data_IF_722902271907
#
_entry.id   IF_722902271907
#
_cell.length_a   1.000
_cell.length_b   1.000
_cell.length_c   1.000
_cell.angle_alpha   90.00
_cell.angle_beta   90.00
_cell.angle_gamma   90.00
#
_symmetry.space_group_name_H-M   'P 1'
#
loop_
_entity.id
_entity.type
_entity.pdbx_description
1 polymer ?
#
# COMPACT_ATOMS: atom_id res chain seq x y z
N UNK A 1 24.16 -0.56 -55.98
CA UNK A 1 23.31 -1.32 -54.64
C UNK A 1 23.29 -0.17 -54.20
N UNK A 2 21.95 0.33 -53.33
CA UNK A 2 21.73 1.14 -51.71
C UNK A 2 22.18 0.14 -50.85
N UNK A 3 23.06 0.63 -50.11
CA UNK A 3 22.79 -0.62 -48.57
C UNK A 3 22.28 0.11 -47.75
N UNK A 4 21.53 -0.05 -47.04
CA UNK A 4 21.27 0.51 -46.17
C UNK A 4 21.61 -0.30 -44.46
N UNK A 5 21.97 0.29 -43.87
CA UNK A 5 22.51 -0.28 -42.75
C UNK A 5 21.53 0.40 -41.57
N UNK A 6 20.63 -0.63 -40.77
CA UNK A 6 19.96 -0.46 -39.56
C UNK A 6 20.71 -0.78 -38.11
N UNK A 7 21.51 0.18 -37.92
CA UNK A 7 21.60 -0.08 -36.41
C UNK A 7 20.79 -0.54 -35.37
N UNK A 8 20.66 -1.19 -34.95
CA UNK A 8 19.98 -2.08 -33.97
C UNK A 8 20.16 -1.04 -32.22
N UNK A 9 18.91 -0.25 -32.14
CA UNK A 9 18.69 0.26 -30.56
C UNK A 9 19.17 -0.23 -29.59
N UNK A 10 21.03 -0.86 -29.13
CA UNK A 10 21.80 -1.84 -28.71
C UNK A 10 21.76 -0.75 -27.28
N UNK A 11 21.16 0.62 -27.21
CA UNK A 11 21.17 1.53 -25.85
C UNK A 11 19.80 0.93 -25.60
N UNK A 12 18.78 0.46 -26.27
CA UNK A 12 17.29 0.17 -25.92
C UNK A 12 17.76 -0.73 -25.45
N UNK A 13 18.32 -2.02 -25.83
CA UNK A 13 18.40 -3.30 -25.77
C UNK A 13 18.86 -3.60 -23.91
N UNK A 14 19.82 -2.63 -23.98
CA UNK A 14 20.70 -2.62 -23.02
C UNK A 14 19.99 -2.60 -21.48
N UNK A 15 19.04 -1.25 -22.14
CA UNK A 15 18.24 -0.72 -20.58
C UNK A 15 17.08 -1.66 -20.60
N UNK A 16 16.36 -2.40 -21.85
CA UNK A 16 15.51 -3.36 -21.32
C UNK A 16 15.96 -4.76 -20.48
N UNK A 17 17.05 -5.09 -21.00
CA UNK A 17 18.11 -6.12 -19.96
C UNK A 17 17.93 -6.16 -18.85
N UNK A 18 18.80 -4.72 -18.22
CA UNK A 18 18.83 -4.31 -16.94
C UNK A 18 17.84 -3.92 -16.42
N UNK A 19 17.05 -3.82 -16.83
CA UNK A 19 15.45 -3.44 -16.56
C UNK A 19 14.70 -4.83 -16.00
N UNK A 20 14.96 -6.14 -17.04
CA UNK A 20 14.87 -7.36 -16.37
C UNK A 20 15.17 -8.20 -15.35
N UNK A 21 16.85 -7.89 -15.22
CA UNK A 21 17.36 -8.30 -14.29
C UNK A 21 17.10 -7.52 -12.81
N UNK A 22 16.91 -6.16 -12.78
CA UNK A 22 16.67 -5.62 -11.60
C UNK A 22 15.01 -5.35 -10.89
N UNK A 23 14.38 -6.48 -11.86
CA UNK A 23 12.72 -6.00 -11.43
C UNK A 23 12.43 -6.76 -10.07
N UNK A 24 13.15 -7.54 -9.97
CA UNK A 24 12.78 -7.89 -8.09
C UNK A 24 13.34 -7.32 -7.00
N UNK A 25 14.07 -6.09 -7.59
CA UNK A 25 14.65 -4.88 -6.90
C UNK A 25 13.63 -4.05 -7.24
N UNK A 26 13.25 -3.37 -8.10
CA UNK A 26 12.27 -2.54 -8.79
C UNK A 26 11.12 -2.31 -7.91
N UNK A 27 10.45 -3.55 -8.02
CA UNK A 27 9.12 -3.45 -8.23
C UNK A 27 9.17 -3.61 -7.00
N UNK A 28 10.04 -4.43 -5.57
CA UNK A 28 9.30 -3.85 -4.30
C UNK A 28 9.36 -2.44 -3.72
N UNK A 29 10.27 -1.53 -4.35
CA UNK A 29 10.48 -0.41 -3.78
C UNK A 29 9.45 0.49 -4.04
N UNK A 30 8.82 0.02 -5.50
CA UNK A 30 7.49 1.35 -6.25
C UNK A 30 6.43 0.80 -5.34
N UNK A 31 6.32 -0.78 -5.10
CA UNK A 31 5.16 -1.30 -4.01
C UNK A 31 4.98 -0.59 -2.63
N UNK A 32 6.16 -0.36 -2.15
CA UNK A 32 6.42 0.37 -0.91
C UNK A 32 6.17 1.65 -0.62
N UNK A 33 6.35 2.65 -1.19
CA UNK A 33 5.43 3.56 -1.73
C UNK A 33 4.63 3.66 -1.96
N UNK A 34 4.13 2.86 -3.18
CA UNK A 34 2.37 2.75 -2.94
C UNK A 34 1.54 2.95 -1.85
N UNK A 35 2.38 1.70 -1.48
CA UNK A 35 1.64 1.13 0.25
C UNK A 35 1.86 2.45 0.99
N UNK A 36 2.87 3.08 1.40
CA UNK A 36 2.78 4.05 2.34
C UNK A 36 1.49 5.51 1.71
N UNK A 37 1.53 5.68 0.83
CA UNK A 37 0.14 6.62 0.68
C UNK A 37 -0.89 6.26 1.09
N UNK A 38 -1.17 4.97 0.83
CA UNK A 38 -2.56 3.99 1.13
C UNK A 38 -2.35 4.13 2.85
N UNK A 39 -1.11 3.54 3.42
CA UNK A 39 -1.36 3.30 4.34
C UNK A 39 -1.77 4.71 5.21
N UNK A 40 -0.86 5.82 4.75
CA UNK A 40 -1.21 7.21 4.83
C UNK A 40 -2.95 7.68 5.38
N UNK A 41 -3.22 7.65 3.98
CA UNK A 41 -5.12 7.70 4.32
C UNK A 41 -5.70 6.86 5.07
N UNK A 42 -5.28 5.35 5.42
CA UNK A 42 -6.07 4.66 5.85
C UNK A 42 -6.01 5.25 7.76
N UNK A 43 -4.77 5.56 8.07
CA UNK A 43 -4.27 5.72 9.40
C UNK A 43 -4.83 7.42 9.56
N UNK A 44 -5.38 8.23 8.63
CA UNK A 44 -5.69 9.83 8.96
C UNK A 44 -7.57 9.73 8.90
N UNK A 45 -7.80 8.32 8.02
CA UNK A 45 -9.07 8.21 8.56
C UNK A 45 -9.52 7.42 9.59
N UNK A 46 -8.70 6.48 10.02
CA UNK A 46 -9.28 5.50 11.19
C UNK A 46 -8.89 6.24 12.67
N UNK A 47 -7.89 7.50 12.28
CA UNK A 47 -8.02 8.69 13.31
C UNK A 47 -9.40 9.43 13.98
N UNK A 48 -9.60 10.03 12.44
CA UNK A 48 -11.10 10.35 12.15
C UNK A 48 -11.93 9.76 12.87
N UNK A 49 -12.27 8.69 12.87
CA UNK A 49 -13.34 7.67 13.27
C UNK A 49 -13.02 7.04 14.46
N UNK A 50 -12.48 6.52 15.33
CA UNK A 50 -12.13 6.19 16.25
C UNK A 50 -12.51 7.18 17.72
N UNK A 51 -13.17 6.66 18.79
CA UNK A 51 -13.13 7.65 20.11
C UNK A 51 -14.18 8.49 19.77
N UNK A 52 -14.58 8.99 18.13
CA UNK A 52 -15.92 9.65 17.87
C UNK A 52 -17.50 9.10 18.24
N UNK A 53 -18.63 10.24 18.29
CA UNK A 53 -19.99 10.04 18.82
C UNK A 53 -20.15 8.40 19.53
N UNK A 54 -19.06 8.06 20.47
CA UNK A 54 -19.58 6.63 21.20
C UNK A 54 -20.48 6.84 22.60
N UNK A 55 -21.48 6.41 22.75
CA UNK A 55 -22.39 6.17 23.68
C UNK A 55 -21.45 6.95 25.04
N UNK A 56 -20.28 5.92 25.21
CA UNK A 56 -19.52 6.50 26.50
C UNK A 56 -18.34 6.82 26.17
N UNK A 57 -17.22 7.44 27.11
CA UNK A 57 -16.56 8.06 26.70
C UNK A 57 -15.48 7.09 26.45
N UNK A 58 -14.91 7.43 25.09
CA UNK A 58 -13.31 6.70 24.16
C UNK A 58 -12.49 6.13 25.59
N UNK A 59 -12.58 4.95 25.27
CA UNK A 59 -11.00 4.32 25.52
C UNK A 59 -10.67 3.65 24.84
N UNK A 60 -9.97 4.28 23.97
CA UNK A 60 -8.75 4.14 23.05
C UNK A 60 -7.79 4.29 23.62
N UNK A 61 -7.11 3.43 23.53
CA UNK A 61 -5.45 3.27 23.34
C UNK A 61 -4.44 3.51 22.41
N UNK A 62 -5.06 4.09 21.34
CA UNK A 62 -3.96 4.51 20.43
C UNK A 62 -3.65 2.92 19.41
N UNK A 63 -3.55 2.44 20.31
CA UNK A 63 -3.31 0.88 19.91
C UNK A 63 -3.63 0.41 18.02
N UNK A 64 -4.36 0.50 17.79
CA UNK A 64 -5.01 0.11 16.30
C UNK A 64 -4.80 1.01 15.75
N UNK A 65 -4.01 2.19 15.73
CA UNK A 65 -3.57 3.32 14.81
C UNK A 65 -1.94 3.28 14.88
N UNK A 66 -1.13 2.77 15.92
CA UNK A 66 -0.15 2.11 15.99
C UNK A 66 0.58 0.73 15.43
N UNK A 67 -0.89 0.12 15.57
CA UNK A 67 -0.18 -1.79 14.71
C UNK A 67 -0.84 -1.70 13.28
N UNK A 68 -1.40 -0.34 12.14
CA UNK A 68 -1.14 -0.68 11.00
C UNK A 68 -0.40 -0.07 10.60
N UNK A 69 -0.04 -0.79 9.82
CA UNK A 69 1.81 -1.00 8.92
C UNK A 69 1.45 -1.90 7.69
N UNK A 70 2.36 -1.25 6.77
CA UNK A 70 2.57 -2.28 5.12
C UNK A 70 3.65 -3.33 5.70
N UNK A 71 3.05 -4.40 4.98
CA UNK A 71 4.23 -5.77 4.73
C UNK A 71 5.34 -5.57 3.81
N UNK A 72 6.32 -5.85 3.67
CA UNK A 72 7.37 -5.65 2.90
C UNK A 72 6.98 -6.52 1.73
N UNK A 73 6.96 -6.49 0.63
CA UNK A 73 6.97 -6.47 -0.91
C UNK A 73 7.15 -8.12 -1.01
N UNK A 74 6.15 -9.17 -1.44
CA UNK A 74 6.68 -10.45 -1.62
C UNK A 74 5.94 -11.05 -2.81
N UNK A 75 6.38 -11.79 -3.11
CA UNK A 75 6.32 -12.49 -4.65
C UNK A 75 5.55 -13.80 -4.34
N UNK A 76 4.11 -13.84 -4.98
CA UNK A 76 3.51 -14.62 -4.97
C UNK A 76 3.37 -16.38 -5.45
N UNK A 77 2.75 -17.43 -5.53
CA UNK A 77 2.73 -18.28 -6.39
C UNK A 77 2.52 -18.08 -7.67
N UNK A 78 2.13 -17.08 -8.70
CA UNK A 78 1.93 -16.99 -9.66
C UNK A 78 3.47 -15.74 -10.23
N UNK A 79 4.26 -15.36 -9.20
CA UNK A 79 5.33 -14.83 -9.96
C UNK A 79 5.13 -13.04 -9.75
N UNK A 80 3.56 -12.78 -9.28
CA UNK A 80 3.60 -11.03 -8.58
C UNK A 80 4.02 -10.82 -7.60
N UNK A 81 4.43 -9.77 -7.18
CA UNK A 81 4.56 -8.95 -6.04
C UNK A 81 3.78 -8.26 -5.48
N UNK A 82 3.31 -8.41 -4.36
CA UNK A 82 2.43 -8.01 -3.43
C UNK A 82 2.72 -7.24 -2.18
N UNK A 83 2.03 -5.90 -1.71
CA UNK A 83 2.32 -5.69 -0.08
C UNK A 83 0.67 -6.05 0.16
N UNK A 84 0.68 -5.95 1.49
CA UNK A 84 -0.33 -5.59 2.29
C UNK A 84 -0.22 -5.07 3.41
N UNK A 85 -1.35 -3.60 3.39
CA UNK A 85 -1.47 -2.71 3.97
C UNK A 85 -3.16 -3.51 5.60
N UNK A 86 -2.66 -3.48 6.33
CA UNK A 86 -2.91 -4.46 7.41
C UNK A 86 -2.73 -3.96 8.82
N UNK A 87 -3.15 -4.82 10.16
CA UNK A 87 -3.10 -4.32 11.71
C UNK A 87 -1.65 -5.45 11.96
N UNK A 88 -0.71 -5.23 12.73
CA UNK A 88 -0.27 -6.38 13.83
C UNK A 88 -0.83 -6.82 14.33
N UNK A 89 -0.58 -8.09 14.65
CA UNK A 89 -0.86 -9.09 15.56
C UNK A 89 -0.52 -9.49 16.56
N UNK A 90 -0.26 -9.76 17.88
CA UNK A 90 -1.55 -10.34 19.00
C UNK A 90 -1.51 -8.40 19.07
N UNK A 91 -2.79 -8.28 19.68
CA UNK A 91 -3.01 -7.07 20.57
C UNK A 91 -2.57 -6.90 21.91
N UNK A 92 -1.95 -6.43 22.49
CA UNK A 92 -1.45 -6.28 23.95
C UNK A 92 -2.10 -6.59 24.68
N UNK A 93 -3.71 -6.56 24.60
CA UNK A 93 -4.91 -7.42 25.44
C UNK A 93 -5.76 -8.47 25.22
N UNK A 94 -4.77 -9.11 24.28
CA UNK A 94 -5.41 -10.63 24.23
C UNK A 94 -6.79 -10.69 22.94
N UNK A 95 -6.78 -9.56 22.70
CA UNK A 95 -7.94 -9.16 21.51
C UNK A 95 -7.15 -9.32 20.50
N UNK A 96 -8.06 -9.03 18.93
CA UNK A 96 -7.61 -8.42 17.69
C UNK A 96 -8.19 -7.35 17.45
N UNK A 97 -6.78 -6.78 16.38
CA UNK A 97 -7.08 -5.39 15.72
C UNK A 97 -7.67 -5.73 14.57
N UNK A 98 -7.51 -6.46 13.81
CA UNK A 98 -8.83 -6.50 12.54
C UNK A 98 -10.03 -7.04 13.31
N UNK A 99 -10.07 -7.53 14.02
CA UNK A 99 -11.77 -8.07 15.24
C UNK A 99 -12.41 -6.40 15.29
N UNK A 100 -11.33 -5.41 15.71
CA UNK A 100 -12.09 -4.00 16.07
C UNK A 100 -11.94 -3.20 14.82
N UNK A 101 -11.06 -3.24 13.94
CA UNK A 101 -11.72 -2.46 12.39
C UNK A 101 -12.53 -3.17 11.67
N UNK A 102 -12.83 -4.30 11.90
CA UNK A 102 -13.93 -4.56 11.06
C UNK A 102 -15.34 -4.27 11.51
N UNK A 103 -15.26 -4.36 13.19
CA UNK A 103 -16.51 -3.65 13.50
C UNK A 103 -17.08 -2.50 13.45
N UNK A 104 -15.66 -1.46 13.09
CA UNK A 104 -15.61 -0.06 13.09
C UNK A 104 -16.27 -0.06 11.43
N UNK A 105 -15.15 -0.46 10.85
CA UNK A 105 -15.74 -0.19 9.25
C UNK A 105 -17.16 -0.64 8.96
N UNK A 106 -17.80 -1.99 9.34
CA UNK A 106 -19.49 -2.82 9.24
C UNK A 106 -20.13 -2.16 10.13
N UNK A 107 -19.02 -1.51 11.62
CA UNK A 107 -20.58 -1.48 12.44
C UNK A 107 -21.16 -3.07 12.96
N UNK A 108 -21.69 -3.16 13.94
CA UNK A 108 -22.56 -4.29 14.84
C UNK A 108 -24.08 -3.34 15.40
N UNK A 109 -24.39 -4.68 16.07
CA UNK A 109 -26.19 -4.48 17.01
C UNK A 109 -25.74 -3.36 17.95
N UNK A 110 -26.07 -1.73 17.72
CA UNK A 110 -25.86 -0.65 18.71
C UNK A 110 -24.87 -0.03 18.17
N UNK A 111 -23.94 0.03 17.19
CA UNK A 111 -23.13 0.42 16.65
C UNK A 111 -23.07 0.60 15.40
N UNK A 112 -23.69 1.92 14.73
CA UNK A 112 -23.80 2.11 13.58
C UNK A 112 -22.25 2.13 12.54
N UNK A 113 -22.09 1.72 11.36
CA UNK A 113 -20.98 1.50 10.47
C UNK A 113 -19.84 2.83 10.38
N UNK A 114 -18.82 2.89 10.23
CA UNK A 114 -17.95 3.88 10.29
C UNK A 114 -16.83 3.52 8.94
N UNK A 115 -17.38 3.61 8.22
CA UNK A 115 -16.20 3.16 6.60
C UNK A 115 -15.23 4.12 6.77
N UNK A 116 -14.27 3.66 7.10
CA UNK A 116 -12.80 4.07 6.69
C UNK A 116 -11.89 3.87 5.93
N UNK A 117 -11.79 2.26 5.12
CA UNK A 117 -11.15 1.44 4.67
C UNK A 117 -11.42 2.09 3.07
N UNK A 118 -12.77 1.81 2.96
CA UNK A 118 -13.49 1.89 1.47
C UNK A 118 -13.39 3.11 0.85
N UNK A 119 -13.62 4.97 1.32
CA UNK A 119 -12.94 5.80 1.33
C UNK A 119 -11.72 5.87 1.26
N UNK A 120 -10.82 5.31 1.83
CA UNK A 120 -9.31 5.42 1.88
C UNK A 120 -8.82 5.03 1.05
N UNK A 121 -9.76 3.39 0.01
CA UNK A 121 -9.02 2.56 -0.73
C UNK A 121 -9.67 3.88 -2.21
N UNK A 122 -10.47 4.24 -2.19
CA UNK A 122 -11.46 5.23 -3.50
C UNK A 122 -10.45 7.27 -3.89
N UNK A 123 -9.83 7.25 -2.43
CA UNK A 123 -9.22 8.21 -2.51
C UNK A 123 -7.79 8.70 -2.38
N UNK A 124 -7.30 7.26 -2.27
CA UNK A 124 -5.87 7.20 -2.51
C UNK A 124 -5.25 6.25 -3.63
N UNK A 125 -6.38 5.98 -4.25
CA UNK A 125 -6.00 5.42 -5.43
C UNK A 125 -5.04 6.11 -6.58
N UNK A 126 -5.65 7.73 -6.92
CA UNK A 126 -4.78 8.26 -7.72
C UNK A 126 -3.20 8.69 -7.35
N UNK A 127 -3.13 8.63 -6.15
CA UNK A 127 -2.19 9.17 -5.53
C UNK A 127 -0.81 8.10 -5.53
N UNK A 128 -1.69 6.82 -5.23
CA UNK A 128 -0.66 5.76 -4.93
C UNK A 128 -0.25 5.43 -6.61
N UNK A 129 -0.81 6.07 -7.77
CA UNK A 129 -0.42 5.23 -9.02
C UNK A 129 0.60 6.03 -9.18
N UNK A 130 0.02 7.68 -8.90
CA UNK A 130 0.82 8.70 -9.32
C UNK A 130 2.40 8.33 -8.88
N UNK A 131 2.87 8.23 -7.20
CA UNK A 131 3.70 7.93 -6.43
C UNK A 131 4.41 6.54 -7.00
N UNK A 132 3.54 5.58 -7.60
CA UNK A 132 3.98 4.68 -8.28
C UNK A 132 4.95 4.70 -9.34
N UNK A 133 4.12 5.31 -10.37
CA UNK A 133 4.92 5.92 -11.31
C UNK A 133 6.47 6.26 -11.32
N UNK A 134 6.11 7.74 -10.55
CA UNK A 134 7.37 8.43 -10.35
C UNK A 134 8.40 7.88 -9.64
N UNK A 135 8.30 6.77 -8.82
CA UNK A 135 9.49 6.16 -8.03
C UNK A 135 9.64 5.04 -9.18
N UNK A 136 9.01 4.19 -10.29
CA UNK A 136 9.16 3.64 -10.98
C UNK A 136 10.37 4.15 -11.71
N UNK A 137 10.05 5.54 -12.67
CA UNK A 137 11.01 6.50 -13.46
C UNK A 137 11.85 6.91 -12.73
N UNK A 138 11.86 6.86 -11.56
CA UNK A 138 13.54 7.47 -10.71
C UNK A 138 14.33 6.53 -11.03
N UNK A 139 13.58 4.61 -10.82
CA UNK A 139 14.98 3.87 -10.71
C UNK A 139 15.30 3.89 -12.18
N UNK A 140 14.39 3.60 -13.02
CA UNK A 140 14.63 3.24 -14.71
C UNK A 140 15.67 4.11 -15.28
N UNK A 141 15.67 5.82 -14.68
CA UNK A 141 16.75 6.53 -14.87
C UNK A 141 17.95 6.70 -14.16
N UNK A 142 18.00 5.59 -13.60
CA UNK A 142 19.31 5.69 -12.28
C UNK A 142 19.87 4.37 -13.01
N UNK A 143 19.56 3.50 -13.97
CA UNK A 143 19.89 2.37 -15.12
C UNK A 143 21.03 2.87 -16.37
#
# INVERSE_FOLDING_TARGET
MAKVDVRMPEEFLLKVSKLAEQTDVIIPKVLEVGGEVVLAKVKDNLRSVVGKGTKYPSKSTGELVSSLGVTSAKQDRKGNYNVKVGFSEPRSDGGSNAKIANIIEYGKHGQPARPFLKPAKSKSRKQCVEAMIAKLEEEINSL
#
